data_IF_068847167699
#
_entry.id   IF_068847167699
#
_cell.length_a   1.000
_cell.length_b   1.000
_cell.length_c   1.000
_cell.angle_alpha   90.00
_cell.angle_beta   90.00
_cell.angle_gamma   90.00
#
_symmetry.space_group_name_H-M   'P 1'
#
loop_
_entity.id
_entity.type
_entity.pdbx_description
1 polymer ?
#
# COMPACT_ATOMS: atom_id res chain seq x y z
N UNK A 1 -12.51 0.15 -16.26
CA UNK A 1 -12.09 1.08 -14.71
C UNK A 1 -13.15 0.61 -13.47
N UNK A 2 -13.65 0.61 -12.85
CA UNK A 2 -14.05 0.55 -11.43
C UNK A 2 -13.98 1.01 -10.16
N UNK A 3 -15.08 1.41 -8.89
CA UNK A 3 -14.50 1.55 -7.83
C UNK A 3 -15.99 2.11 -7.50
N UNK A 4 -15.45 3.01 -6.43
CA UNK A 4 -16.78 3.89 -5.95
C UNK A 4 -17.06 4.91 -6.61
N UNK A 5 -18.21 5.48 -6.99
CA UNK A 5 -19.01 6.62 -7.61
C UNK A 5 -18.40 8.10 -7.38
N UNK A 6 -17.17 7.96 -6.31
CA UNK A 6 -16.89 9.36 -5.60
C UNK A 6 -15.70 10.16 -6.14
N UNK A 7 -16.09 9.91 -7.64
CA UNK A 7 -15.04 10.85 -8.96
C UNK A 7 -14.04 10.40 -9.09
N UNK A 8 -13.40 10.78 -10.48
CA UNK A 8 -12.62 10.59 -11.52
C UNK A 8 -11.12 9.79 -10.33
N UNK A 9 -10.54 9.00 -10.45
CA UNK A 9 -9.44 8.57 -10.01
C UNK A 9 -8.24 8.51 -10.61
N UNK A 10 -7.25 9.71 -11.04
CA UNK A 10 -6.25 9.61 -11.95
C UNK A 10 -5.11 7.98 -11.25
N UNK A 11 -5.01 7.58 -12.43
CA UNK A 11 -3.90 6.42 -12.85
C UNK A 11 -2.58 6.72 -13.26
N UNK A 12 -2.60 8.35 -13.66
CA UNK A 12 -1.09 8.75 -14.34
C UNK A 12 -0.17 7.94 -13.71
N UNK A 13 0.17 8.08 -12.29
CA UNK A 13 0.96 7.52 -11.71
C UNK A 13 1.32 5.93 -11.93
N UNK A 14 0.13 5.34 -11.78
CA UNK A 14 0.62 3.98 -12.31
C UNK A 14 0.62 3.81 -13.76
N UNK A 15 0.04 4.25 -14.90
CA UNK A 15 0.71 4.31 -16.18
C UNK A 15 2.27 4.68 -16.44
N UNK A 16 2.56 5.95 -15.82
CA UNK A 16 4.08 6.32 -15.56
C UNK A 16 4.87 5.54 -15.40
N UNK A 17 4.50 4.35 -14.00
CA UNK A 17 5.43 3.47 -13.55
C UNK A 17 5.55 2.57 -14.65
N UNK A 18 4.65 1.71 -14.83
CA UNK A 18 4.72 0.48 -16.07
C UNK A 18 5.29 0.76 -17.17
N UNK A 19 5.11 2.47 -18.30
CA UNK A 19 6.12 2.78 -18.81
C UNK A 19 7.49 2.88 -18.44
N UNK A 20 7.76 3.25 -17.78
CA UNK A 20 9.00 2.88 -17.10
C UNK A 20 9.86 1.94 -17.53
N UNK A 21 8.99 0.86 -16.93
CA UNK A 21 9.60 -0.58 -16.69
C UNK A 21 9.21 -1.24 -18.37
N UNK A 22 8.97 -0.28 -19.60
CA UNK A 22 8.67 -0.98 -20.82
C UNK A 22 7.72 -1.28 -21.16
N UNK A 23 6.42 -1.24 -20.34
CA UNK A 23 5.27 -1.52 -20.28
C UNK A 23 4.47 -0.67 -21.80
N UNK A 24 3.85 -1.24 -22.73
CA UNK A 24 3.00 -0.46 -23.94
C UNK A 24 1.02 -0.08 -23.31
N UNK A 25 0.79 0.47 -23.82
CA UNK A 25 -0.56 1.08 -23.21
C UNK A 25 -1.34 0.85 -24.84
N UNK A 26 -2.10 0.05 -24.66
CA UNK A 26 -3.27 0.19 -26.21
C UNK A 26 -4.48 0.76 -25.87
N UNK A 27 -4.76 1.65 -25.97
CA UNK A 27 -5.94 2.85 -25.54
C UNK A 27 -6.77 2.23 -26.64
N UNK A 28 -7.00 1.16 -27.26
CA UNK A 28 -8.07 0.96 -28.74
C UNK A 28 -9.44 1.04 -28.01
N UNK A 29 -9.16 0.54 -26.38
CA UNK A 29 -10.96 0.11 -26.20
C UNK A 29 -11.45 1.93 -25.13
N UNK A 30 -12.50 2.06 -25.32
CA UNK A 30 -13.45 2.78 -24.51
C UNK A 30 -13.31 2.26 -23.21
N UNK A 31 -13.31 1.07 -22.96
CA UNK A 31 -13.80 0.68 -21.47
C UNK A 31 -12.99 0.01 -20.59
N UNK A 32 -11.66 -0.48 -20.97
CA UNK A 32 -10.74 -0.94 -20.69
C UNK A 32 -9.68 -0.52 -20.89
N UNK A 33 -8.01 -0.76 -20.37
CA UNK A 33 -6.83 0.41 -20.39
C UNK A 33 -5.76 -1.63 -20.42
N UNK A 34 -5.32 -1.30 -21.47
CA UNK A 34 -4.56 -3.08 -21.80
C UNK A 34 -3.37 -2.56 -21.62
N UNK A 35 -2.36 -3.36 -21.27
CA UNK A 35 -0.95 -2.74 -21.07
C UNK A 35 -0.12 -3.86 -21.59
N UNK A 36 0.68 -4.04 -22.24
CA UNK A 36 1.41 -5.35 -22.96
C UNK A 36 2.86 -4.93 -22.81
N UNK A 37 3.67 -6.26 -22.72
CA UNK A 37 5.07 -5.70 -22.27
C UNK A 37 5.60 -7.17 -22.46
N UNK A 38 6.65 -7.04 -23.47
CA UNK A 38 7.28 -8.44 -23.76
C UNK A 38 8.64 -9.01 -22.83
N UNK A 39 8.87 -7.75 -22.28
CA UNK A 39 10.14 -8.03 -21.43
C UNK A 39 9.74 -6.76 -20.12
N UNK A 40 9.24 -6.86 -18.77
CA UNK A 40 10.07 -5.85 -17.98
C UNK A 40 11.25 -5.71 -18.19
N UNK A 41 11.70 -4.00 -17.51
CA UNK A 41 12.93 -3.90 -17.28
C UNK A 41 13.11 -2.85 -15.98
N UNK A 42 13.98 -3.24 -15.49
CA UNK A 42 14.31 -1.90 -13.98
C UNK A 42 14.54 -0.90 -14.02
N UNK A 43 13.63 0.25 -13.80
CA UNK A 43 14.01 1.17 -14.34
C UNK A 43 14.48 2.23 -12.73
N UNK A 44 14.39 3.74 -13.39
CA UNK A 44 14.24 4.64 -12.24
C UNK A 44 13.17 5.21 -12.31
N UNK A 45 11.88 5.24 -11.21
CA UNK A 45 10.70 5.91 -11.36
C UNK A 45 10.63 6.89 -10.26
N UNK A 46 10.62 8.38 -10.67
CA UNK A 46 10.12 9.11 -9.36
C UNK A 46 8.37 9.04 -9.33
N UNK A 47 7.79 9.09 -8.64
CA UNK A 47 6.22 9.78 -8.94
C UNK A 47 5.96 10.95 -8.09
N UNK A 48 5.19 11.57 -9.20
CA UNK A 48 5.02 12.85 -8.92
C UNK A 48 4.35 13.68 -7.62
N UNK A 49 3.05 12.43 -7.06
CA UNK A 49 2.81 12.33 -6.01
C UNK A 49 2.70 10.85 -5.64
N UNK A 50 2.58 11.32 -3.84
CA UNK A 50 2.47 9.71 -3.22
C UNK A 50 1.33 9.16 -3.85
N UNK A 51 1.41 8.02 -4.06
CA UNK A 51 0.45 6.98 -4.50
C UNK A 51 0.71 5.66 -4.10
N UNK A 52 -0.49 4.97 -3.10
CA UNK A 52 -0.18 3.82 -2.21
C UNK A 52 -0.46 2.61 -3.38
N UNK A 53 -1.43 2.71 -4.33
CA UNK A 53 -1.51 2.13 -5.11
C UNK A 53 -0.77 1.82 -6.42
N UNK A 54 -0.22 3.13 -6.96
CA UNK A 54 0.92 2.80 -8.01
C UNK A 54 2.06 2.05 -7.75
N UNK A 55 2.95 2.65 -6.00
CA UNK A 55 3.76 2.14 -5.16
C UNK A 55 3.68 0.45 -5.48
N UNK A 56 1.84 0.04 -4.88
CA UNK A 56 1.95 -1.56 -4.92
C UNK A 56 1.87 -1.89 -6.06
N UNK A 57 1.30 -1.38 -7.60
CA UNK A 57 1.72 -1.96 -8.54
C UNK A 57 2.80 -1.78 -9.11
N UNK A 58 3.32 -0.91 -8.84
CA UNK A 58 5.01 -0.85 -9.55
C UNK A 58 5.89 -1.94 -9.02
N UNK A 59 5.32 -2.17 -7.63
CA UNK A 59 6.37 -2.94 -6.98
C UNK A 59 6.17 -4.55 -7.69
N UNK A 60 4.53 -4.72 -7.74
CA UNK A 60 4.37 -5.95 -8.03
C UNK A 60 4.83 -6.66 -9.50
N UNK A 61 5.27 -5.72 -10.23
CA UNK A 61 5.28 -5.76 -11.79
C UNK A 61 6.75 -5.84 -11.70
N UNK A 62 7.66 -4.59 -11.16
CA UNK A 62 9.27 -4.56 -10.91
C UNK A 62 9.93 -6.01 -10.31
N UNK A 63 9.02 -6.90 -9.29
CA UNK A 63 9.60 -7.82 -8.86
C UNK A 63 10.15 -9.05 -9.95
N UNK A 64 9.58 -9.12 -11.20
CA UNK A 64 10.08 -9.90 -12.22
C UNK A 64 10.76 -9.51 -13.64
N UNK A 65 10.93 -7.60 -13.40
CA UNK A 65 11.37 -6.77 -14.09
C UNK A 65 12.88 -7.23 -14.15
N UNK A 66 13.90 -7.13 -15.30
CA UNK A 66 15.04 -7.10 -15.39
C UNK A 66 15.91 -6.35 -15.09
N UNK A 67 17.01 -6.22 -13.95
CA UNK A 67 17.73 -5.32 -13.62
C UNK A 67 17.07 -5.36 -12.18
N UNK A 68 17.59 -4.27 -11.88
CA UNK A 68 17.31 -3.35 -10.32
C UNK A 68 15.72 -2.07 -11.00
N UNK A 69 15.01 -2.07 -10.17
CA UNK A 69 13.90 -0.65 -10.16
C UNK A 69 14.44 0.10 -8.66
N UNK A 70 13.70 1.19 -9.06
CA UNK A 70 14.11 2.32 -7.77
C UNK A 70 12.71 3.11 -7.84
N UNK A 71 12.11 2.86 -7.30
CA UNK A 71 11.00 3.54 -6.61
C UNK A 71 11.16 5.00 -5.97
N UNK A 72 11.28 6.23 -6.39
CA UNK A 72 10.95 7.35 -5.62
C UNK A 72 10.13 7.74 -5.48
N UNK A 73 9.76 8.91 -4.11
CA UNK A 73 8.45 9.49 -3.75
C UNK A 73 7.18 8.20 -3.57
N UNK A 74 7.65 7.24 -2.80
CA UNK A 74 7.21 5.49 -3.13
C UNK A 74 6.12 6.35 -1.21
N UNK A 75 5.21 5.24 -1.54
CA UNK A 75 4.08 5.41 -0.10
C UNK A 75 4.62 4.43 0.69
N UNK A 76 4.40 5.07 1.86
CA UNK A 76 4.90 4.54 3.21
C UNK A 76 3.80 3.73 3.91
N UNK A 77 2.59 3.90 3.57
CA UNK A 77 1.38 3.37 4.78
C UNK A 77 2.13 1.85 4.71
N UNK A 78 1.67 1.08 5.83
CA UNK A 78 1.95 -0.23 6.36
C UNK A 78 1.47 -1.21 5.25
N UNK A 79 0.42 -1.19 4.64
CA UNK A 79 -0.19 -1.97 3.75
C UNK A 79 1.03 -2.15 2.51
N UNK A 80 2.09 -1.09 1.92
CA UNK A 80 2.55 -0.77 1.48
C UNK A 80 4.12 -2.07 1.77
N UNK A 81 4.42 -1.70 2.86
CA UNK A 81 5.27 -2.60 3.99
C UNK A 81 4.89 -4.09 3.86
N UNK A 82 3.84 -4.49 4.06
CA UNK A 82 3.12 -5.57 4.41
C UNK A 82 3.01 -6.30 2.54
N UNK A 83 2.82 -5.62 1.72
CA UNK A 83 3.10 -6.14 0.45
C UNK A 83 4.52 -6.64 -0.19
N UNK A 84 5.03 -5.65 0.69
CA UNK A 84 6.94 -6.28 0.37
C UNK A 84 7.49 -7.01 0.85
N UNK A 85 6.99 -7.69 2.04
CA UNK A 85 7.16 -8.60 3.25
C UNK A 85 6.51 -9.89 2.90
N UNK A 86 5.40 -10.09 2.05
CA UNK A 86 4.60 -10.62 1.69
C UNK A 86 5.60 -11.29 0.30
N UNK A 87 6.37 -10.24 -0.49
CA UNK A 87 6.86 -10.50 -1.76
C UNK A 87 7.99 -11.26 -1.43
N UNK A 88 8.38 -10.34 -0.29
CA UNK A 88 10.16 -10.95 0.03
C UNK A 88 9.97 -12.47 0.90
N UNK A 89 9.06 -13.09 1.29
CA UNK A 89 8.57 -14.34 2.03
C UNK A 89 7.89 -14.77 0.67
N UNK A 90 8.33 -14.40 -0.58
CA UNK A 90 7.99 -15.81 -1.54
C UNK A 90 9.29 -15.49 -2.42
N UNK A 91 10.63 -15.11 -1.72
CA UNK A 91 11.86 -14.71 -2.40
C UNK A 91 12.13 -13.75 -3.43
N UNK A 92 11.15 -12.28 -3.65
CA UNK A 92 11.28 -10.96 -3.84
C UNK A 92 12.94 -10.75 -2.93
N UNK A 93 13.93 -9.78 -3.95
CA UNK A 93 14.82 -8.84 -3.45
C UNK A 93 14.21 -7.54 -3.42
N UNK A 94 13.76 -7.01 -2.33
CA UNK A 94 12.93 -5.76 -1.78
C UNK A 94 13.82 -5.07 -0.89
N UNK A 95 13.83 -3.79 -0.88
CA UNK A 95 14.95 -2.87 0.49
C UNK A 95 13.91 -1.65 0.22
N UNK A 96 13.84 -1.04 1.32
CA UNK A 96 13.61 0.45 1.43
C UNK A 96 12.08 0.82 1.45
N UNK A 97 11.42 -0.97 1.69
CA UNK A 97 9.56 -0.57 2.00
C UNK A 97 9.48 0.31 3.35
N UNK A 98 8.81 1.28 3.17
CA UNK A 98 8.03 1.92 4.41
C UNK A 98 9.43 3.54 4.61
N UNK A 99 9.91 3.73 3.04
CA UNK A 99 10.57 4.90 3.17
C UNK A 99 10.32 5.69 1.80
N UNK A 100 10.54 6.56 1.68
CA UNK A 100 10.51 7.48 -0.22
C UNK A 100 11.11 6.80 -0.84
N UNK A 101 11.68 5.74 -0.65
CA UNK A 101 12.33 5.39 -1.83
C UNK A 101 12.74 3.36 -1.51
N UNK A 102 12.15 2.83 -2.91
CA UNK A 102 11.96 1.79 -2.14
C UNK A 102 13.16 0.78 -4.01
N UNK A 103 13.85 -0.03 -3.27
CA UNK A 103 14.72 -0.73 -4.71
C UNK A 103 14.27 -2.00 -4.48
N UNK A 104 13.93 -2.88 -5.84
CA UNK A 104 13.47 -4.09 -6.16
C UNK A 104 14.51 -4.56 -7.73
N UNK A 105 15.14 -5.46 -7.13
CA UNK A 105 15.71 -6.64 -7.80
C UNK A 105 14.81 -7.23 -8.96
N UNK A 106 14.63 -7.20 -9.56
CA UNK A 106 14.29 -8.65 -10.42
C UNK A 106 14.21 -9.76 -10.00
N UNK A 107 13.65 -10.61 -10.04
CA UNK A 107 13.86 -12.67 -9.85
C UNK A 107 13.35 -12.97 -10.69
N UNK A 108 13.77 -14.24 -11.15
CA UNK A 108 13.29 -15.14 -12.37
C UNK A 108 12.31 -15.99 -11.51
N UNK A 109 11.95 -16.06 -10.45
CA UNK A 109 10.58 -17.09 -9.75
C UNK A 109 10.27 -16.62 -8.29
N UNK A 110 9.27 -16.37 -8.05
CA UNK A 110 8.63 -16.57 -6.42
C UNK A 110 8.09 -17.69 -6.64
N UNK A 111 8.63 -17.98 -5.40
CA UNK A 111 7.68 -19.09 -4.69
C UNK A 111 6.14 -18.83 -3.86
N UNK A 112 5.67 -20.23 -3.76
CA UNK A 112 4.33 -19.67 -2.49
C UNK A 112 4.93 -20.19 -1.33
N UNK A 113 3.98 -19.43 -0.58
CA UNK A 113 4.56 -18.62 1.33
C UNK A 113 3.18 -19.16 2.32
N UNK A 114 3.18 -19.34 3.11
CA UNK A 114 1.92 -18.49 4.12
C UNK A 114 2.81 -17.45 4.49
N UNK A 115 1.64 -16.90 4.82
CA UNK A 115 1.76 -14.91 5.23
C UNK A 115 0.72 -15.19 6.36
N UNK A 116 0.67 -14.45 7.07
CA UNK A 116 -0.73 -13.25 7.39
C UNK A 116 -0.03 -12.12 7.70
N UNK A 117 -1.31 -11.45 6.80
CA UNK A 117 -1.83 -10.15 6.56
C UNK A 117 -1.57 -9.30 7.65
N UNK A 118 -1.55 -7.99 7.75
CA UNK A 118 -1.72 -6.81 8.78
C UNK A 118 -3.10 -7.21 8.98
N UNK A 119 -3.49 -6.50 9.82
CA UNK A 119 -5.04 -6.08 10.30
C UNK A 119 -5.05 -4.36 9.43
N UNK A 120 -6.52 -4.41 9.24
CA UNK A 120 -7.15 -3.00 8.53
C UNK A 120 -7.13 -2.38 9.38
N UNK A 121 -6.12 -1.09 9.18
CA UNK A 121 -6.01 0.35 10.23
C UNK A 121 -7.21 1.18 9.73
N UNK A 122 -7.42 0.96 8.64
CA UNK A 122 -9.05 2.04 8.13
C UNK A 122 -10.08 1.43 8.40
N UNK A 123 -10.32 0.68 8.98
CA UNK A 123 -11.56 -0.97 9.59
C UNK A 123 -11.57 -0.19 11.15
N UNK A 124 -9.86 -0.48 11.61
CA UNK A 124 -9.68 0.09 13.06
C UNK A 124 -10.20 1.49 13.51
N UNK A 125 -9.28 2.59 12.37
CA UNK A 125 -10.41 3.77 13.02
C UNK A 125 -11.51 4.20 12.54
N UNK A 126 -12.10 3.47 11.38
CA UNK A 126 -13.49 3.74 11.02
C UNK A 126 -14.47 3.43 13.01
N UNK A 127 -13.79 2.50 13.20
CA UNK A 127 -14.82 1.61 14.32
C UNK A 127 -14.27 3.12 15.62
N UNK A 128 -12.90 3.19 15.90
CA UNK A 128 -12.25 3.96 16.62
C UNK A 128 -13.47 5.75 16.55
N UNK A 129 -13.47 6.00 15.68
CA UNK A 129 -14.46 7.14 15.03
C UNK A 129 -15.93 6.78 15.60
N UNK A 130 -16.31 5.67 15.17
CA UNK A 130 -17.78 5.13 16.06
C UNK A 130 -17.81 5.57 17.76
N UNK A 131 -16.76 4.75 17.78
CA UNK A 131 -16.70 4.87 19.36
C UNK A 131 -16.84 6.19 20.31
N UNK A 132 -15.84 6.44 19.53
CA UNK A 132 -15.74 7.76 19.85
C UNK A 132 -17.19 9.10 19.91
N UNK A 133 -18.41 8.77 18.73
CA UNK A 133 -18.99 9.52 18.38
C UNK A 133 -20.36 8.80 19.49
N UNK A 134 -20.31 7.35 19.92
CA UNK A 134 -21.43 7.10 20.31
C UNK A 134 -21.11 7.40 22.04
N UNK A 135 -20.10 7.33 22.31
CA UNK A 135 -19.90 7.85 24.12
C UNK A 135 -20.11 6.61 24.67
N UNK A 136 -19.79 5.36 24.32
CA UNK A 136 -19.93 4.07 25.17
C UNK A 136 -18.63 3.36 25.02
N UNK A 137 -18.00 2.68 25.71
CA UNK A 137 -17.00 1.67 26.09
C UNK A 137 -16.68 0.50 24.46
N UNK A 138 -15.67 0.98 23.90
CA UNK A 138 -15.59 -0.60 22.43
C UNK A 138 -14.07 -0.65 22.96
N UNK A 139 -13.97 -1.83 22.81
CA UNK A 139 -12.59 -2.72 22.65
C UNK A 139 -12.76 -2.89 21.06
N UNK A 140 -10.95 -2.91 20.73
CA UNK A 140 -11.01 -3.14 19.41
C UNK A 140 -9.48 -4.32 19.89
N UNK A 141 -9.96 -5.22 19.50
CA UNK A 141 -8.63 -6.30 19.56
C UNK A 141 -8.18 -6.52 18.04
N UNK A 142 -7.12 -7.80 17.77
CA UNK A 142 -6.18 -7.73 16.64
C UNK A 142 -5.78 -6.47 16.00
N UNK A 143 -5.07 -5.44 16.61
CA UNK A 143 -4.73 -4.54 15.62
C UNK A 143 -3.01 -3.86 16.23
N UNK A 144 -2.62 -3.04 15.39
CA UNK A 144 -1.70 -2.53 15.71
C UNK A 144 -1.76 -1.44 15.88
N UNK A 145 -1.61 -0.86 16.95
CA UNK A 145 -1.41 0.85 17.64
C UNK A 145 -1.32 1.58 16.78
N UNK A 146 -0.21 1.40 16.34
CA UNK A 146 1.14 2.24 16.03
C UNK A 146 0.46 2.41 14.46
N UNK A 147 -0.16 1.66 14.13
CA UNK A 147 -0.68 2.11 12.24
C UNK A 147 -2.05 2.95 12.71
N UNK A 148 -2.71 3.28 13.54
CA UNK A 148 -3.44 4.41 13.92
C UNK A 148 -3.05 5.44 14.70
N UNK A 149 -1.57 5.66 15.38
CA UNK A 149 -1.36 6.34 16.02
C UNK A 149 -1.72 7.80 16.02
N UNK A 150 -1.77 8.64 14.53
CA UNK A 150 -2.27 9.63 14.17
C UNK A 150 -3.30 10.08 14.50
N UNK A 151 -4.57 8.79 14.25
CA UNK A 151 -6.09 9.45 14.87
C UNK A 151 -6.14 9.26 16.58
N UNK A 152 -5.71 7.87 16.94
CA UNK A 152 -5.38 7.81 17.96
C UNK A 152 -4.92 9.34 18.95
N UNK A 153 -4.02 9.96 18.82
CA UNK A 153 -3.80 11.41 19.08
C UNK A 153 -4.50 12.44 19.05
N UNK A 154 -5.15 12.72 17.66
CA UNK A 154 -6.75 13.49 17.27
C UNK A 154 -7.42 13.31 17.80
N UNK A 155 -7.86 12.01 18.18
CA UNK A 155 -9.46 11.52 19.18
C UNK A 155 -9.18 12.21 20.93
N UNK A 156 -7.96 11.86 21.37
CA UNK A 156 -7.35 12.28 22.53
C UNK A 156 -7.27 13.34 22.65
N UNK A 157 -7.20 14.52 21.46
CA UNK A 157 -7.08 15.94 21.74
C UNK A 157 -8.60 16.35 21.43
N UNK A 158 -8.99 15.64 21.41
CA UNK A 158 -11.08 15.76 21.11
C UNK A 158 -11.37 15.72 22.76
N UNK A 159 -10.44 15.25 23.34
CA UNK A 159 -11.13 14.41 24.88
C UNK A 159 -11.84 13.10 25.19
N UNK A 160 -11.64 12.32 24.46
CA UNK A 160 -11.88 10.52 23.97
C UNK A 160 -10.54 9.88 24.61
N UNK A 161 -10.96 9.10 25.62
CA UNK A 161 -10.19 8.62 26.57
C UNK A 161 -10.13 7.31 25.86
N UNK A 162 -8.42 6.82 25.56
CA UNK A 162 -8.22 6.22 24.76
C UNK A 162 -6.72 5.49 25.63
N UNK A 163 -7.55 4.20 26.11
CA UNK A 163 -6.17 3.36 26.67
C UNK A 163 -5.33 2.59 25.34
N UNK A 164 -4.42 2.08 25.31
CA UNK A 164 -3.48 1.50 24.14
C UNK A 164 -2.50 0.31 24.84
N UNK A 165 -3.24 -1.00 24.78
CA UNK A 165 -2.42 -2.28 25.24
C UNK A 165 -1.70 -2.63 23.96
N UNK A 166 -1.28 -3.91 24.15
CA UNK A 166 -0.38 -4.60 23.35
C UNK A 166 -0.72 -4.91 21.68
N UNK A 167 -2.06 -5.62 21.61
CA UNK A 167 -2.80 -5.69 20.48
C UNK A 167 -4.64 -5.13 20.55
N UNK A 168 -4.23 -4.59 21.19
CA UNK A 168 -5.58 -3.41 21.78
C UNK A 168 -5.57 -2.24 21.92
N UNK A 169 -6.98 -1.84 21.57
CA UNK A 169 -7.40 -0.40 21.93
C UNK A 169 -8.76 -0.01 22.40
N UNK A 170 -8.91 0.50 23.73
CA UNK A 170 -9.80 0.41 24.45
C UNK A 170 -10.09 2.13 24.60
N UNK A 171 -11.63 2.34 23.44
CA UNK A 171 -11.99 3.90 23.56
C UNK A 171 -13.62 4.19 24.23
N UNK A 172 -13.38 5.43 25.05
CA UNK A 172 -14.03 5.33 25.95
C UNK A 172 -14.71 7.00 25.98
#
# INVERSE_FOLDING_TARGET
>A
PGGCPLGPRPIDQHIKGFKALGAEIDESSNTSMKLVAKELRGAHIFLDMVSVGATINIMLAAVHAKGQTVIDNAAKEPEVVDVANFLMSMGADIRGAGTTSIKINGVEELKGSEYQIIPDRIEAGSYMCMAAAMGEEVILHNIVPKHVEALTVKLQELGVDIEIEYEKIIIR
#
